data_IF_646649876272
#
_entry.id   IF_646649876272
#
_cell.length_a   1.000
_cell.length_b   1.000
_cell.length_c   1.000
_cell.angle_alpha   90.00
_cell.angle_beta   90.00
_cell.angle_gamma   90.00
#
_symmetry.space_group_name_H-M   'P 1'
#
loop_
_entity.id
_entity.type
_entity.pdbx_description
1 polymer ?
#
# COMPACT_ATOMS: atom_id res chain seq x y z
N UNK A 1 -2.06 13.26 -21.16
CA UNK A 1 -1.57 12.75 -19.67
C UNK A 1 -1.08 13.49 -19.20
N UNK A 2 -1.30 13.89 -17.69
CA UNK A 2 -0.59 15.14 -17.02
C UNK A 2 0.10 14.35 -16.33
N UNK A 3 1.34 15.02 -15.71
CA UNK A 3 2.19 14.32 -14.74
C UNK A 3 2.02 14.01 -13.77
N UNK A 4 1.27 14.24 -13.13
CA UNK A 4 0.61 13.66 -11.36
C UNK A 4 -0.35 12.07 -12.35
N UNK A 5 -0.69 12.42 -13.09
CA UNK A 5 -1.63 10.44 -13.62
C UNK A 5 0.02 9.27 -13.75
N UNK A 6 0.79 10.19 -14.06
CA UNK A 6 1.90 9.62 -14.31
C UNK A 6 2.87 9.35 -13.27
N UNK A 7 2.99 9.60 -12.58
CA UNK A 7 3.20 9.40 -11.06
C UNK A 7 2.52 8.49 -10.34
N UNK A 8 1.31 8.99 -10.08
CA UNK A 8 0.13 7.60 -9.46
C UNK A 8 0.79 6.71 -10.15
N UNK A 9 0.52 6.37 -11.62
CA UNK A 9 0.82 4.74 -11.73
C UNK A 9 1.97 4.31 -11.54
N UNK A 10 3.05 5.25 -11.47
CA UNK A 10 4.13 4.94 -11.12
C UNK A 10 4.47 4.05 -9.45
N UNK A 11 3.57 5.31 -8.28
CA UNK A 11 3.60 4.68 -7.54
C UNK A 11 2.99 3.55 -6.88
N UNK A 12 1.87 3.37 -7.65
CA UNK A 12 1.00 1.79 -8.16
C UNK A 12 1.50 0.81 -7.86
N UNK A 13 2.88 0.98 -9.08
CA UNK A 13 3.59 -0.25 -9.31
C UNK A 13 4.67 -0.20 -8.64
N UNK A 14 5.36 0.34 -7.47
CA UNK A 14 6.40 0.84 -7.09
C UNK A 14 5.40 -0.20 -6.09
N UNK A 15 4.12 0.80 -4.62
CA UNK A 15 3.78 0.20 -3.75
C UNK A 15 3.37 -1.35 -3.93
N UNK A 16 2.86 -1.88 -4.88
CA UNK A 16 2.44 -3.14 -5.31
C UNK A 16 3.80 -4.18 -5.28
N UNK A 17 5.26 -3.73 -5.96
CA UNK A 17 6.48 -4.01 -5.32
C UNK A 17 6.72 -4.08 -3.83
N UNK A 18 6.67 -3.24 -3.55
CA UNK A 18 6.75 -3.07 -1.98
C UNK A 18 6.34 -3.57 -1.13
N UNK A 19 4.76 -4.31 -1.52
CA UNK A 19 3.73 -4.89 -0.30
C UNK A 19 4.04 -6.05 -1.11
N UNK A 20 4.90 -6.78 -1.87
CA UNK A 20 5.09 -8.13 -2.38
C UNK A 20 6.68 -8.80 -1.77
N UNK A 21 7.31 -7.44 -1.74
CA UNK A 21 8.77 -7.88 -1.46
C UNK A 21 8.23 -7.82 0.14
N UNK A 22 7.67 -6.99 1.11
CA UNK A 22 7.25 -6.92 2.74
C UNK A 22 6.88 -8.57 2.73
N UNK A 23 5.96 -8.88 2.06
CA UNK A 23 5.36 -10.06 2.27
C UNK A 23 6.33 -11.27 2.04
N UNK A 24 7.38 -11.49 0.97
CA UNK A 24 8.60 -12.46 0.74
C UNK A 24 9.37 -12.35 2.05
N UNK A 25 9.67 -11.06 2.54
CA UNK A 25 10.30 -10.78 3.59
C UNK A 25 10.18 -10.25 4.95
N UNK A 26 8.86 -10.78 5.03
CA UNK A 26 8.16 -11.19 6.58
C UNK A 26 8.33 -9.24 7.16
N UNK A 27 8.59 -8.55 6.34
CA UNK A 27 9.05 -6.94 6.52
C UNK A 27 7.46 -6.39 6.83
N UNK A 28 6.96 -6.07 7.97
CA UNK A 28 5.97 -5.30 8.10
C UNK A 28 6.09 -3.94 7.98
N UNK A 29 7.16 -3.38 8.29
CA UNK A 29 7.10 -1.90 7.26
C UNK A 29 6.98 -1.82 5.85
N UNK A 30 7.96 -2.72 5.04
CA UNK A 30 7.82 -2.83 3.97
C UNK A 30 6.21 -3.06 3.27
N UNK A 31 5.82 -4.09 4.09
CA UNK A 31 4.05 -4.09 3.51
C UNK A 31 3.36 -2.62 3.79
N UNK A 32 3.75 -1.79 5.05
CA UNK A 32 2.96 -0.71 5.33
C UNK A 32 3.44 0.18 4.85
N UNK A 33 4.20 0.79 4.02
CA UNK A 33 5.09 1.62 3.24
C UNK A 33 4.05 1.31 1.74
N UNK A 34 4.45 0.08 1.38
CA UNK A 34 3.66 -0.42 0.19
C UNK A 34 2.00 -0.60 -0.31
N UNK A 35 1.81 -0.48 1.00
CA UNK A 35 0.12 -0.77 1.21
C UNK A 35 -0.10 0.84 0.96
N UNK A 36 0.26 1.86 1.49
CA UNK A 36 0.16 3.29 1.63
C UNK A 36 0.18 3.58 -0.14
N UNK A 37 1.70 3.38 -0.58
CA UNK A 37 1.85 3.89 -1.81
C UNK A 37 0.54 2.77 -2.92
N UNK A 38 0.09 2.00 -2.72
CA UNK A 38 -0.77 1.19 -3.55
C UNK A 38 -2.36 1.99 -3.10
N UNK A 39 -2.54 2.34 -1.94
CA UNK A 39 -4.19 2.99 -2.07
C UNK A 39 -4.31 4.29 -2.22
N UNK A 40 -3.53 5.10 -1.67
CA UNK A 40 -3.69 6.67 -1.75
C UNK A 40 -3.70 6.99 -3.23
N UNK A 41 -2.91 6.24 -4.03
CA UNK A 41 -3.58 6.87 -5.83
C UNK A 41 -4.88 6.42 -6.24
N UNK A 42 -5.12 4.90 -5.62
CA UNK A 42 -6.09 4.52 -5.48
C UNK A 42 -8.02 5.29 -5.39
N UNK A 43 -7.63 5.77 -3.73
CA UNK A 43 -8.09 6.37 -3.39
C UNK A 43 -8.35 8.20 -3.40
N UNK A 44 -7.55 8.53 -4.62
CA UNK A 44 -7.33 10.07 -5.28
C UNK A 44 -8.42 9.72 -6.56
N UNK A 45 -7.53 8.60 -7.35
CA UNK A 45 -8.83 8.38 -8.34
C UNK A 45 -10.18 8.01 -8.39
N UNK A 46 -10.84 7.61 -7.44
CA UNK A 46 -12.19 7.15 -6.61
C UNK A 46 -12.70 8.21 -6.23
N UNK A 47 -11.98 9.39 -5.99
CA UNK A 47 -12.48 10.66 -5.73
C UNK A 47 -12.81 10.60 -4.31
N UNK A 48 -12.53 9.54 -3.25
CA UNK A 48 -12.59 8.94 -2.16
C UNK A 48 -11.02 9.73 -1.31
N UNK A 49 -11.16 10.88 -1.96
CA UNK A 49 -10.24 11.80 -0.81
C UNK A 49 -10.65 12.06 0.63
N UNK A 50 -11.56 11.98 1.34
CA UNK A 50 -12.17 12.16 2.90
C UNK A 50 -11.51 10.62 3.41
N UNK A 51 -10.89 9.25 2.48
CA UNK A 51 -10.82 8.40 2.81
C UNK A 51 -9.50 8.27 3.39
N UNK A 52 -8.31 9.11 2.55
CA UNK A 52 -7.02 9.27 2.75
C UNK A 52 -6.43 9.49 3.95
N UNK A 53 -6.93 9.95 5.01
CA UNK A 53 -6.58 9.72 6.35
C UNK A 53 -6.26 8.75 6.61
N UNK A 54 -7.37 7.84 6.49
CA UNK A 54 -7.63 6.09 6.55
C UNK A 54 -6.16 4.92 6.03
N UNK A 55 -5.86 5.98 4.75
CA UNK A 55 -4.72 4.79 4.55
C UNK A 55 -4.13 4.44 5.02
N UNK A 56 -3.51 4.96 6.51
CA UNK A 56 -2.15 4.68 7.43
C UNK A 56 -2.90 3.55 8.02
N UNK A 57 -4.26 3.61 9.02
CA UNK A 57 -4.76 2.70 9.73
C UNK A 57 -4.70 1.57 8.89
N UNK A 58 -5.35 1.83 7.54
CA UNK A 58 -5.40 0.63 6.64
C UNK A 58 -4.49 -0.32 6.37
N UNK A 59 -3.47 0.38 6.00
CA UNK A 59 -2.05 -0.05 5.78
C UNK A 59 -1.45 -1.07 6.66
N UNK A 60 -1.58 -0.42 7.91
CA UNK A 60 -1.33 -1.05 9.45
C UNK A 60 -1.92 -2.17 9.87
N UNK A 61 -3.47 -2.34 10.07
CA UNK A 61 -3.83 -3.54 10.07
C UNK A 61 -3.99 -4.87 9.10
N UNK A 62 -3.53 -4.27 7.35
CA UNK A 62 -2.86 -5.14 6.53
C UNK A 62 -1.98 -5.47 6.69
N UNK A 63 -0.85 -4.88 7.22
CA UNK A 63 0.56 -5.28 7.48
C UNK A 63 0.39 -6.12 8.66
N UNK A 64 -0.20 -6.12 9.29
CA UNK A 64 0.11 -6.32 10.70
C UNK A 64 -0.67 -8.04 10.56
N UNK A 65 -1.81 -7.99 9.63
CA UNK A 65 -2.42 -9.64 9.64
C UNK A 65 -1.23 -9.89 8.41
N UNK A 66 -0.64 -9.93 7.51
CA UNK A 66 0.32 -9.65 6.84
C UNK A 66 1.48 -10.40 7.12
N UNK A 67 1.99 -10.40 8.64
CA UNK A 67 2.71 -10.82 9.18
C UNK A 67 2.28 -12.10 10.33
N UNK A 68 1.00 -12.08 11.02
CA UNK A 68 0.25 -13.24 11.33
C UNK A 68 0.68 -14.32 10.37
N UNK A 69 -0.12 -14.41 9.26
CA UNK A 69 0.06 -15.40 8.46
C UNK A 69 0.89 -16.03 7.83
N UNK A 70 1.95 -15.68 7.70
CA UNK A 70 3.40 -15.93 7.44
C UNK A 70 3.97 -17.43 9.16
N UNK A 71 3.24 -16.97 10.20
CA UNK A 71 3.98 -17.62 10.99
C UNK A 71 2.85 -19.03 11.69
N UNK A 72 2.27 -19.38 10.74
CA UNK A 72 0.96 -20.41 10.13
C UNK A 72 1.81 -21.01 9.37
N UNK A 73 3.23 -22.10 9.72
CA UNK A 73 3.21 -23.28 8.43
C UNK A 73 4.69 -23.63 9.63
#
# INVERSE_FOLDING_TARGET
MNLLNISFVILIIAGLLLVVYGLQKKSQLSMFFGGMAFLAPIFYFIGWTPVLPFVAPIALVISYLGKKRVEIV
#
